data_IF_585073543429
#
_entry.id   IF_585073543429
#
_cell.length_a   1.000
_cell.length_b   1.000
_cell.length_c   1.000
_cell.angle_alpha   90.00
_cell.angle_beta   90.00
_cell.angle_gamma   90.00
#
_symmetry.space_group_name_H-M   'P 1'
#
loop_
_entity.id
_entity.type
_entity.pdbx_description
1 polymer ?
#
# COMPACT_ATOMS: atom_id res chain seq x y z
N UNK A 1 -3.38 10.11 11.21
CA UNK A 1 -4.13 9.59 9.56
C UNK A 1 -4.07 10.30 8.29
N UNK A 2 -4.09 11.34 8.13
CA UNK A 2 -4.37 12.31 6.80
C UNK A 2 -3.12 11.73 5.91
N UNK A 3 -1.58 11.73 6.41
CA UNK A 3 -0.16 11.42 5.67
C UNK A 3 -0.42 10.11 5.24
N UNK A 4 -0.70 9.34 6.60
CA UNK A 4 -0.94 7.50 5.86
C UNK A 4 -2.03 7.39 5.04
N UNK A 5 -3.23 7.99 4.73
CA UNK A 5 -4.01 7.68 3.90
C UNK A 5 -3.54 8.24 2.42
N UNK A 6 -2.83 9.64 2.61
CA UNK A 6 -2.67 9.85 1.06
C UNK A 6 -1.19 9.14 0.53
N UNK A 7 -0.69 8.55 2.24
CA UNK A 7 0.84 8.00 1.45
C UNK A 7 0.14 6.65 0.42
N UNK A 8 -0.91 6.18 1.10
CA UNK A 8 -1.74 5.11 0.53
C UNK A 8 -2.13 4.82 -0.37
N UNK A 9 -3.53 6.46 -0.98
CA UNK A 9 -3.68 6.47 -1.98
C UNK A 9 -2.37 7.01 -3.39
N UNK A 10 -1.35 7.76 -2.86
CA UNK A 10 -0.29 7.69 -3.87
C UNK A 10 0.57 6.33 -4.16
N UNK A 11 1.15 5.44 -3.33
CA UNK A 11 1.50 4.21 -3.51
C UNK A 11 0.47 3.52 -4.10
N UNK A 12 -0.74 3.24 -3.86
CA UNK A 12 -1.89 2.52 -4.56
C UNK A 12 -2.17 2.97 -6.03
N UNK A 13 -1.61 4.19 -6.94
CA UNK A 13 -1.70 4.88 -7.90
C UNK A 13 -0.23 4.32 -8.65
N UNK A 14 1.19 4.61 -8.05
CA UNK A 14 2.28 4.23 -8.39
C UNK A 14 2.45 2.71 -8.43
N UNK A 15 1.66 1.62 -7.57
CA UNK A 15 1.39 0.68 -7.80
C UNK A 15 0.69 -0.28 -8.94
N UNK A 16 -0.35 0.52 -8.64
CA UNK A 16 -1.61 -0.44 -10.26
C UNK A 16 -1.04 0.04 -11.83
N UNK A 17 0.29 1.17 -11.71
CA UNK A 17 0.88 1.37 -12.74
C UNK A 17 1.97 -0.16 -12.79
N UNK A 18 2.70 -0.05 -11.73
CA UNK A 18 3.63 -1.49 -12.07
C UNK A 18 2.67 -2.78 -12.26
N UNK A 19 1.63 -3.16 -11.60
CA UNK A 19 0.98 -4.02 -11.88
C UNK A 19 0.24 -4.13 -13.40
N UNK A 20 0.20 -3.29 -13.84
CA UNK A 20 -0.34 -3.14 -15.31
C UNK A 20 0.47 -3.68 -16.38
N UNK A 21 2.18 -3.27 -15.83
CA UNK A 21 3.05 -3.97 -16.87
C UNK A 21 3.83 -4.75 -16.22
N UNK A 22 3.40 -5.34 -15.35
CA UNK A 22 4.18 -6.36 -14.55
C UNK A 22 4.78 -7.43 -15.20
N UNK A 23 4.05 -8.13 -16.59
CA UNK A 23 4.24 -8.92 -17.62
C UNK A 23 5.64 -8.44 -18.14
N UNK A 24 5.92 -7.07 -18.36
CA UNK A 24 7.08 -7.00 -19.36
C UNK A 24 7.92 -6.24 -18.46
N UNK A 25 8.31 -6.70 -17.11
CA UNK A 25 9.44 -5.88 -16.22
C UNK A 25 10.12 -7.36 -16.12
N UNK A 26 11.60 -7.00 -16.22
CA UNK A 26 12.79 -8.06 -16.00
C UNK A 26 12.60 -7.85 -14.57
N UNK A 27 13.80 -9.15 -14.37
CA UNK A 27 13.69 -9.57 -12.48
C UNK A 27 13.78 -8.70 -12.18
N UNK A 28 14.72 -7.85 -12.01
CA UNK A 28 15.34 -6.56 -11.16
C UNK A 28 13.83 -5.65 -10.56
N UNK A 29 13.10 -5.29 -12.17
CA UNK A 29 11.67 -4.20 -11.33
C UNK A 29 10.92 -5.24 -11.13
N UNK A 30 10.61 -6.85 -11.27
CA UNK A 30 9.88 -7.50 -10.20
C UNK A 30 10.30 -7.69 -8.98
N UNK A 31 11.63 -7.71 -8.75
CA UNK A 31 11.59 -7.41 -7.17
C UNK A 31 11.42 -6.20 -6.41
N UNK A 32 11.35 -5.14 -7.25
CA UNK A 32 11.02 -3.43 -6.52
C UNK A 32 9.74 -3.95 -6.45
N UNK A 33 8.60 -4.84 -7.57
CA UNK A 33 7.49 -4.87 -7.35
C UNK A 33 6.62 -5.02 -6.30
N UNK A 34 7.86 -6.51 -5.65
CA UNK A 34 7.09 -7.50 -4.25
C UNK A 34 7.47 -6.69 -3.60
N UNK A 35 8.85 -5.63 -3.01
CA UNK A 35 9.32 -4.87 -2.08
C UNK A 35 8.07 -3.82 -1.71
N UNK A 36 7.64 -3.14 -2.64
CA UNK A 36 6.66 -2.54 -2.66
C UNK A 36 4.91 -2.77 -2.67
N UNK A 37 4.79 -3.98 -2.88
CA UNK A 37 3.44 -4.67 -2.71
C UNK A 37 3.59 -4.90 -1.08
N UNK A 38 4.91 -5.44 -0.74
CA UNK A 38 4.95 -5.80 0.90
C UNK A 38 4.46 -4.39 1.68
N UNK A 39 5.26 -3.31 1.20
CA UNK A 39 5.25 -2.14 1.99
C UNK A 39 3.86 -1.52 1.83
N UNK A 40 2.72 -1.71 0.39
CA UNK A 40 1.63 -1.59 0.61
C UNK A 40 0.56 -2.24 1.44
N UNK A 41 1.17 -3.39 1.61
CA UNK A 41 0.35 -3.96 2.62
C UNK A 41 0.58 -4.15 3.91
N UNK A 42 1.40 -3.56 4.58
CA UNK A 42 1.54 -3.00 5.36
C UNK A 42 0.83 -1.96 5.89
N UNK A 43 1.04 -0.95 5.17
CA UNK A 43 0.48 0.23 5.39
C UNK A 43 -1.21 0.09 5.50
N UNK A 44 -1.43 -0.83 4.69
CA UNK A 44 -3.41 -1.33 4.59
C UNK A 44 -3.17 -1.64 6.16
N UNK A 45 -2.89 -2.67 6.46
CA UNK A 45 -2.91 -3.28 7.85
C UNK A 45 -2.85 -1.81 9.24
N UNK A 46 -1.87 -1.07 8.57
CA UNK A 46 -1.94 0.06 9.78
C UNK A 46 -2.73 0.78 10.16
N UNK A 47 -3.13 1.25 8.38
CA UNK A 47 -4.36 2.00 8.06
C UNK A 47 -6.03 1.34 8.71
N UNK A 48 -6.15 0.11 8.56
CA UNK A 48 -7.33 -0.38 9.07
C UNK A 48 -7.31 -0.52 10.83
N UNK A 49 -5.96 -0.64 11.10
CA UNK A 49 -5.84 -0.97 12.30
C UNK A 49 -6.51 -0.20 13.56
N UNK A 50 -5.72 1.49 13.14
CA UNK A 50 -5.81 3.02 13.37
C UNK A 50 -7.43 3.47 12.81
N UNK A 51 -7.88 2.44 11.95
CA UNK A 51 -9.70 3.20 12.12
C UNK A 51 -10.38 2.23 12.74
N UNK A 52 -10.40 0.56 13.34
CA UNK A 52 -10.63 0.19 13.73
C UNK A 52 -10.96 -0.10 15.43
N UNK A 53 -9.34 0.80 15.56
CA UNK A 53 -8.84 1.34 17.29
C UNK A 53 -9.57 2.47 17.55
N UNK A 54 -9.62 3.28 16.44
CA UNK A 54 -10.87 4.47 16.77
C UNK A 54 -12.61 4.47 16.87
N UNK A 55 -12.69 3.00 16.20
CA UNK A 55 -13.79 2.81 16.37
C UNK A 55 -14.82 2.41 18.09
N UNK A 56 -13.33 1.77 18.65
CA UNK A 56 -13.42 1.03 19.91
C UNK A 56 -13.46 2.14 20.62
N UNK A 57 -12.92 3.61 20.71
CA UNK A 57 -12.37 4.79 21.64
C UNK A 57 -13.79 5.20 21.98
N UNK A 58 -14.68 5.28 21.09
CA UNK A 58 -16.18 5.97 20.70
C UNK A 58 -17.42 5.15 21.33
N UNK A 59 -16.72 4.69 22.31
CA UNK A 59 -18.26 3.37 22.95
C UNK A 59 -17.71 3.37 24.54
#
# INVERSE_FOLDING_TARGET
MKLLVTQLIMIGVIWTGMAFFFSDMNEASKVVFYVVTSWLLFLIVIVLKALFSKKNQTK
#
